data_IF_799241605657
#
_entry.id   IF_799241605657
#
_cell.length_a   1.000
_cell.length_b   1.000
_cell.length_c   1.000
_cell.angle_alpha   90.00
_cell.angle_beta   90.00
_cell.angle_gamma   90.00
#
_symmetry.space_group_name_H-M   'P 1'
#
loop_
_entity.id
_entity.type
_entity.pdbx_description
1 polymer ?
#
# COMPACT_ATOMS: atom_id res chain seq x y z
N UNK A 1 2.08 8.52 1.97
CA UNK A 1 3.16 8.24 1.75
C UNK A 1 4.22 9.56 2.04
N UNK A 2 5.45 9.39 2.13
CA UNK A 2 6.46 10.89 2.34
C UNK A 2 6.54 11.39 1.02
N UNK A 3 6.21 10.84 -0.67
CA UNK A 3 6.38 12.13 -1.55
C UNK A 3 5.32 11.16 -2.42
N UNK A 4 5.02 12.06 -3.34
CA UNK A 4 3.52 11.78 -4.63
C UNK A 4 4.05 12.28 -5.71
N UNK A 5 3.69 11.29 -6.83
CA UNK A 5 4.05 11.26 -8.09
C UNK A 5 3.01 11.83 -9.07
N UNK A 6 3.04 12.80 -9.30
CA UNK A 6 1.93 13.78 -10.33
C UNK A 6 2.18 13.78 -11.70
N UNK A 7 1.59 13.32 -12.55
CA UNK A 7 1.43 14.11 -13.92
C UNK A 7 0.92 15.84 -14.28
N UNK A 8 1.19 16.48 -14.67
CA UNK A 8 1.27 17.95 -14.88
C UNK A 8 -0.29 18.05 -15.32
N UNK A 9 -1.02 17.54 -16.00
CA UNK A 9 -2.48 17.39 -16.16
C UNK A 9 -3.27 17.48 -14.66
N UNK A 10 -2.49 16.70 -13.83
CA UNK A 10 -3.49 16.67 -12.49
C UNK A 10 -3.42 17.97 -11.42
N UNK A 11 -2.47 18.85 -11.64
CA UNK A 11 -2.69 20.03 -10.80
C UNK A 11 -3.90 20.37 -11.13
N UNK A 12 -5.06 20.71 -12.65
CA UNK A 12 -5.89 21.33 -13.08
C UNK A 12 -7.18 20.82 -12.62
N UNK A 13 -7.05 19.42 -11.78
CA UNK A 13 -7.88 18.41 -10.76
C UNK A 13 -7.76 18.93 -9.42
N UNK A 14 -8.50 20.37 -9.30
CA UNK A 14 -8.39 20.92 -8.22
C UNK A 14 -9.18 19.79 -6.52
N UNK A 15 -9.87 18.69 -7.04
CA UNK A 15 -9.95 17.86 -6.34
C UNK A 15 -8.99 17.02 -5.78
N UNK A 16 -8.27 16.52 -6.60
CA UNK A 16 -7.26 15.75 -6.03
C UNK A 16 -5.94 16.61 -5.27
N UNK A 17 -5.86 17.63 -6.12
CA UNK A 17 -4.87 18.89 -5.17
C UNK A 17 -5.50 18.88 -3.71
N UNK A 18 -6.85 19.32 -3.76
CA UNK A 18 -7.25 19.61 -2.11
C UNK A 18 -7.26 18.58 -1.68
N UNK A 19 -7.19 17.38 -2.02
CA UNK A 19 -7.16 15.99 -0.99
C UNK A 19 -5.56 15.82 -0.78
N UNK A 20 -4.70 15.73 -1.08
CA UNK A 20 -3.32 15.83 -1.09
C UNK A 20 -2.87 16.79 -0.12
N UNK A 21 -3.26 18.14 -0.89
CA UNK A 21 -2.83 19.50 0.78
C UNK A 21 -3.44 19.26 1.94
N UNK A 22 -4.72 18.40 1.98
CA UNK A 22 -5.53 18.43 3.32
C UNK A 22 -5.61 17.06 4.23
N UNK A 23 -4.86 16.45 3.46
CA UNK A 23 -4.83 14.58 3.60
C UNK A 23 -3.78 14.17 4.15
N UNK A 24 -2.58 14.37 2.95
CA UNK A 24 -1.18 13.61 2.99
C UNK A 24 -0.34 15.58 3.40
N UNK A 25 0.62 14.75 4.22
CA UNK A 25 2.08 15.93 4.76
C UNK A 25 2.86 14.94 4.10
N UNK A 26 2.85 15.38 2.30
CA UNK A 26 4.56 14.24 1.62
C UNK A 26 4.67 15.36 0.69
N UNK A 27 5.83 15.47 -0.27
CA UNK A 27 6.14 16.28 -1.31
C UNK A 27 5.52 15.85 -2.19
N UNK A 28 5.13 17.10 -3.33
CA UNK A 28 4.78 16.71 -4.69
C UNK A 28 5.74 16.85 -5.76
N UNK A 29 5.95 15.87 -6.72
CA UNK A 29 7.00 15.73 -7.63
C UNK A 29 6.31 15.79 -8.98
N UNK A 30 6.31 16.38 -9.67
CA UNK A 30 5.79 16.31 -11.00
C UNK A 30 6.61 15.84 -12.36
N UNK A 31 6.31 14.89 -12.86
CA UNK A 31 6.81 14.10 -14.00
C UNK A 31 6.65 14.69 -15.05
N UNK A 32 7.33 15.25 -15.45
CA UNK A 32 7.63 15.70 -17.24
C UNK A 32 6.50 14.60 -17.82
N UNK A 33 6.12 15.26 -19.01
CA UNK A 33 5.13 14.11 -20.00
C UNK A 33 5.74 13.68 -21.13
N UNK A 34 7.04 14.02 -21.14
CA UNK A 34 7.91 13.02 -22.32
C UNK A 34 8.14 11.56 -21.83
N UNK A 35 8.21 11.87 -20.25
CA UNK A 35 8.37 10.37 -19.77
C UNK A 35 7.06 9.57 -19.45
N UNK A 36 5.94 10.02 -20.31
CA UNK A 36 4.90 9.31 -20.47
C UNK A 36 4.97 8.39 -21.93
N UNK A 37 5.63 8.80 -22.61
CA UNK A 37 5.82 8.12 -23.87
C UNK A 37 5.55 6.68 -24.35
N UNK A 38 4.94 6.29 -24.58
CA UNK A 38 4.67 4.84 -25.01
C UNK A 38 5.74 3.74 -25.26
N UNK A 39 6.97 4.16 -26.16
CA UNK A 39 8.02 3.72 -26.32
C UNK A 39 8.84 3.73 -24.93
N UNK A 40 9.48 4.98 -23.64
CA UNK A 40 9.80 4.62 -22.75
C UNK A 40 9.11 3.98 -21.74
N UNK A 41 7.95 4.27 -21.75
CA UNK A 41 6.86 2.92 -20.98
C UNK A 41 7.57 2.08 -21.29
N UNK A 42 7.35 1.09 -22.43
CA UNK A 42 7.98 -0.04 -22.57
C UNK A 42 8.77 -0.95 -22.11
N UNK A 43 9.97 0.38 -22.41
CA UNK A 43 11.32 0.02 -22.41
C UNK A 43 11.35 0.02 -21.28
N UNK A 44 11.62 0.77 -20.23
CA UNK A 44 11.29 0.96 -18.64
C UNK A 44 10.46 -0.50 -17.80
N UNK A 45 9.54 -0.90 -18.29
CA UNK A 45 8.78 -2.14 -18.04
C UNK A 45 9.71 -3.42 -18.56
N UNK A 46 10.10 -3.53 -19.85
CA UNK A 46 10.79 -4.96 -20.63
C UNK A 46 12.27 -4.81 -19.26
N UNK A 47 12.73 -3.81 -18.88
CA UNK A 47 13.84 -3.97 -18.86
C UNK A 47 13.62 -4.23 -17.33
N UNK A 48 12.75 -4.32 -16.39
CA UNK A 48 12.29 -4.04 -14.79
C UNK A 48 11.61 -5.63 -14.50
N UNK A 49 10.73 -5.74 -15.37
CA UNK A 49 10.12 -7.25 -15.40
C UNK A 49 9.90 -8.04 -17.14
N UNK A 50 10.93 -7.48 -17.51
CA UNK A 50 11.91 -8.79 -18.86
C UNK A 50 10.12 -8.06 -19.64
N UNK A 51 10.30 -9.05 -21.54
CA UNK A 51 9.70 -8.81 -22.42
C UNK A 51 8.27 -9.63 -21.90
N UNK A 52 8.01 -10.53 -21.12
CA UNK A 52 6.61 -10.68 -20.58
C UNK A 52 6.16 -10.46 -20.05
N UNK A 53 6.46 -9.28 -18.78
CA UNK A 53 5.89 -8.23 -18.08
C UNK A 53 4.57 -8.06 -18.09
N UNK A 54 3.51 -8.13 -19.43
CA UNK A 54 2.10 -7.94 -18.79
C UNK A 54 1.19 -9.20 -18.52
N UNK A 55 2.52 -10.34 -18.21
CA UNK A 55 2.01 -11.84 -17.99
C UNK A 55 2.25 -12.14 -16.27
N UNK A 56 3.67 -11.43 -16.41
CA UNK A 56 4.37 -11.68 -15.24
C UNK A 56 3.63 -11.02 -14.10
N UNK A 57 2.89 -9.56 -14.01
CA UNK A 57 2.70 -8.67 -13.32
C UNK A 57 0.88 -8.53 -13.16
N UNK A 58 0.21 -8.73 -14.54
CA UNK A 58 -0.50 -9.15 -14.54
C UNK A 58 -1.75 -8.25 -15.04
N UNK A 59 -0.71 -7.29 -15.45
CA UNK A 59 -0.78 -6.06 -15.61
C UNK A 59 -1.22 -5.63 -17.14
N UNK A 60 -2.46 -4.95 -17.92
CA UNK A 60 -3.28 -4.79 -19.78
C UNK A 60 -2.35 -4.33 -19.93
N UNK A 61 -1.15 -4.75 -20.94
CA UNK A 61 -0.36 -3.80 -22.11
C UNK A 61 -0.80 -2.66 -22.68
N UNK A 62 -2.36 -2.72 -22.50
CA UNK A 62 -2.83 -1.55 -22.99
C UNK A 62 -3.57 -0.59 -22.14
N UNK A 63 -3.48 -1.07 -20.30
CA UNK A 63 -3.49 0.03 -19.54
C UNK A 63 -3.18 1.09 -19.14
N UNK A 64 -3.94 1.87 -18.17
CA UNK A 64 -3.19 3.57 -18.30
C UNK A 64 -2.46 2.92 -16.48
N UNK A 65 -2.43 2.06 -16.19
CA UNK A 65 -1.51 1.76 -14.85
C UNK A 65 -0.08 1.62 -15.40
N UNK A 66 0.50 1.00 -16.53
CA UNK A 66 1.53 1.08 -16.90
C UNK A 66 2.41 2.00 -16.96
N UNK A 67 1.83 3.26 -17.25
CA UNK A 67 2.57 4.85 -17.33
C UNK A 67 2.76 4.94 -16.06
N UNK A 68 1.86 5.02 -14.74
CA UNK A 68 2.59 4.82 -13.51
C UNK A 68 3.50 4.10 -12.85
N UNK A 69 3.41 2.80 -13.39
CA UNK A 69 4.81 1.99 -13.20
C UNK A 69 6.05 2.40 -13.46
N UNK A 70 5.99 2.91 -15.16
CA UNK A 70 6.85 3.00 -15.46
C UNK A 70 7.85 4.69 -14.90
N UNK A 71 6.46 5.35 -14.54
CA UNK A 71 7.40 7.25 -14.28
C UNK A 71 7.81 6.61 -12.86
N UNK A 72 6.88 5.58 -11.97
CA UNK A 72 7.90 5.53 -10.59
C UNK A 72 9.00 4.97 -11.04
N UNK A 73 8.95 3.84 -11.72
CA UNK A 73 10.80 3.17 -12.11
C UNK A 73 11.75 3.99 -12.12
N UNK A 74 11.03 4.80 -13.26
CA UNK A 74 12.54 5.57 -13.37
C UNK A 74 12.66 6.57 -12.90
N UNK A 75 11.38 7.36 -11.53
CA UNK A 75 11.57 8.17 -10.37
C UNK A 75 13.19 7.29 -9.87
N UNK A 76 12.30 6.31 -9.58
CA UNK A 76 13.48 5.35 -8.35
C UNK A 76 14.64 4.99 -9.13
N UNK A 77 14.80 5.36 -10.44
CA UNK A 77 16.54 5.17 -11.09
C UNK A 77 17.18 6.60 -10.72
N UNK A 78 16.32 7.56 -11.21
CA UNK A 78 16.76 9.09 -11.04
C UNK A 78 17.25 9.08 -9.39
N UNK A 79 16.70 9.07 -8.98
CA UNK A 79 16.92 9.00 -7.48
C UNK A 79 17.88 8.28 -6.81
N UNK A 80 18.64 7.21 -7.37
CA UNK A 80 19.52 6.54 -7.09
C UNK A 80 19.29 5.34 -5.91
N UNK A 81 17.98 4.88 -6.25
CA UNK A 81 17.58 4.12 -4.50
C UNK A 81 18.28 2.88 -4.92
N UNK A 82 18.96 2.56 -4.47
CA UNK A 82 19.74 1.28 -4.38
C UNK A 82 18.55 0.20 -3.75
N UNK A 83 18.80 -0.92 -4.88
CA UNK A 83 17.33 -2.08 -4.67
C UNK A 83 16.53 -2.02 -5.72
N UNK A 84 15.97 -1.19 -6.68
CA UNK A 84 15.25 -1.17 -7.85
C UNK A 84 15.08 -2.30 -8.33
N UNK A 85 15.76 -3.28 -8.99
CA UNK A 85 16.21 -4.41 -9.31
C UNK A 85 16.14 -5.42 -8.82
N UNK A 86 15.66 -5.48 -7.32
CA UNK A 86 15.06 -6.20 -6.48
C UNK A 86 13.33 -6.54 -6.44
N UNK A 87 12.56 -5.31 -6.62
CA UNK A 87 11.39 -5.14 -7.32
C UNK A 87 10.83 -5.90 -8.74
N UNK A 88 10.32 -7.40 -8.30
CA UNK A 88 10.16 -8.10 -9.17
C UNK A 88 8.68 -8.96 -9.18
N UNK A 89 7.90 -8.53 -8.24
CA UNK A 89 6.49 -8.29 -8.10
C UNK A 89 5.92 -7.55 -8.14
N UNK A 90 4.58 -7.23 -8.91
CA UNK A 90 3.68 -6.36 -8.99
C UNK A 90 2.12 -6.60 -8.25
N UNK A 91 2.03 -6.46 -6.88
CA UNK A 91 0.87 -6.84 -6.55
C UNK A 91 -0.37 -5.71 -7.07
N UNK A 92 -1.55 -6.49 -7.49
CA UNK A 92 -2.57 -5.59 -8.44
C UNK A 92 -3.49 -5.14 -7.02
N UNK A 93 -4.45 -4.26 -6.69
CA UNK A 93 -5.08 -3.96 -5.70
C UNK A 93 -6.38 -3.95 -6.54
N UNK A 94 -7.74 -4.95 -5.82
CA UNK A 94 -8.73 -4.83 -6.31
C UNK A 94 -9.74 -3.94 -5.32
N UNK A 95 -9.79 -3.04 -5.79
CA UNK A 95 -11.12 -2.26 -4.70
C UNK A 95 -12.42 -3.22 -4.33
N UNK A 96 -12.69 -3.96 -5.39
CA UNK A 96 -13.78 -4.91 -5.12
C UNK A 96 -13.75 -6.25 -4.52
N UNK A 97 -12.62 -6.24 -3.69
CA UNK A 97 -12.33 -7.33 -2.40
C UNK A 97 -12.26 -6.97 -1.28
N UNK A 98 -12.84 -5.36 -1.21
CA UNK A 98 -12.77 -4.86 0.37
C UNK A 98 -13.86 -3.62 0.35
N UNK A 99 -14.34 -3.69 1.59
CA UNK A 99 -15.90 -2.94 2.01
C UNK A 99 -15.66 -1.25 2.24
N UNK A 100 -16.06 -0.69 0.94
CA UNK A 100 -16.11 0.66 1.38
C UNK A 100 -16.22 1.00 2.12
N UNK A 101 -15.26 1.72 2.84
CA UNK A 101 -15.34 2.42 4.04
C UNK A 101 -15.37 4.36 4.30
N UNK A 102 -15.67 5.03 3.87
CA UNK A 102 -15.67 6.56 3.86
C UNK A 102 -14.96 6.64 4.67
N UNK A 103 -14.41 8.15 4.25
CA UNK A 103 -13.71 8.89 5.60
C UNK A 103 -14.17 9.26 6.82
N UNK A 104 -15.82 9.63 6.80
CA UNK A 104 -16.48 10.17 7.31
C UNK A 104 -16.45 9.08 8.55
N UNK A 105 -17.02 7.58 7.47
CA UNK A 105 -17.41 6.41 8.18
C UNK A 105 -16.60 5.87 9.22
N UNK A 106 -14.98 6.19 8.63
CA UNK A 106 -13.96 5.81 9.43
C UNK A 106 -13.82 6.39 10.69
N UNK A 107 -13.69 7.62 10.65
CA UNK A 107 -13.78 8.65 11.58
C UNK A 107 -14.80 8.53 12.35
N UNK A 108 -16.35 8.21 12.26
CA UNK A 108 -17.19 8.29 13.30
C UNK A 108 -17.13 6.58 13.99
N UNK A 109 -16.41 5.79 13.20
CA UNK A 109 -15.94 4.61 13.89
C UNK A 109 -14.91 4.40 15.07
N UNK A 110 -14.38 5.54 14.91
CA UNK A 110 -12.97 5.75 15.48
C UNK A 110 -12.13 4.68 14.95
N UNK A 111 -11.68 4.02 14.00
CA UNK A 111 -10.95 3.27 13.37
C UNK A 111 -9.59 3.36 13.75
N UNK A 112 -8.71 4.25 13.66
CA UNK A 112 -7.44 4.84 13.85
C UNK A 112 -6.80 6.07 14.58
N UNK A 113 -8.10 7.27 14.32
CA UNK A 113 -8.29 8.35 15.30
C UNK A 113 -9.31 8.57 15.98
N UNK A 114 -9.25 9.27 17.14
CA UNK A 114 -10.62 9.59 17.62
C UNK A 114 -11.30 10.90 17.16
N UNK A 115 -12.39 10.91 17.68
CA UNK A 115 -12.94 12.12 16.85
C UNK A 115 -12.70 13.62 17.30
N UNK A 116 -12.33 13.45 19.07
CA UNK A 116 -11.99 14.56 19.57
C UNK A 116 -10.25 14.65 20.04
N UNK A 117 -9.57 15.47 18.98
CA UNK A 117 -8.06 15.40 19.76
C UNK A 117 -7.55 14.91 18.57
N UNK A 118 -8.02 14.15 17.26
CA UNK A 118 -7.11 13.06 16.57
C UNK A 118 -6.12 12.40 17.31
N UNK A 119 -6.55 11.96 18.37
CA UNK A 119 -5.59 10.94 19.08
C UNK A 119 -5.83 9.03 18.67
N UNK A 120 -4.26 8.41 19.17
CA UNK A 120 -4.12 7.19 18.58
C UNK A 120 -5.11 6.04 19.85
N UNK A 121 -4.64 6.71 21.21
CA UNK A 121 -5.46 6.51 22.26
C UNK A 121 -6.85 6.34 21.97
N UNK A 122 -7.32 4.98 22.48
CA UNK A 122 -9.00 4.90 22.62
C UNK A 122 -9.72 4.40 21.24
N UNK A 123 -8.93 4.36 19.92
CA UNK A 123 -8.82 3.48 18.99
C UNK A 123 -9.26 2.11 18.71
N UNK A 124 -10.05 2.03 17.55
CA UNK A 124 -9.86 0.20 18.04
C UNK A 124 -8.61 -0.41 17.44
N UNK A 125 -8.18 0.18 16.48
CA UNK A 125 -6.76 -0.20 16.49
C UNK A 125 -5.26 -0.15 17.69
N UNK A 126 -5.73 0.88 18.41
CA UNK A 126 -4.86 0.97 19.82
C UNK A 126 -5.58 -0.17 20.73
N UNK A 127 -6.89 -0.46 20.57
CA UNK A 127 -6.86 -2.12 21.53
C UNK A 127 -6.71 -3.03 20.46
N UNK A 128 -5.90 -3.12 18.97
CA UNK A 128 -5.74 -4.76 18.80
C UNK A 128 -4.74 -4.79 18.52
N UNK A 129 -3.61 -3.33 18.47
CA UNK A 129 -2.40 -3.40 18.20
C UNK A 129 -1.74 -3.99 19.29
N UNK A 130 -1.26 -5.32 18.95
CA UNK A 130 -0.36 -6.22 20.30
C UNK A 130 0.91 -6.79 19.18
N UNK A 131 1.26 -5.97 17.61
CA UNK A 131 2.18 -6.20 16.94
C UNK A 131 3.41 -5.94 17.45
N UNK A 132 4.41 -7.08 17.02
CA UNK A 132 6.00 -7.40 17.58
C UNK A 132 6.84 -6.54 16.12
N UNK A 133 6.22 -5.92 15.38
CA UNK A 133 7.32 -5.65 13.98
C UNK A 133 6.34 -4.05 13.51
N UNK A 134 7.00 -3.60 12.84
CA UNK A 134 6.65 -2.09 12.31
C UNK A 134 5.75 -2.43 11.26
N UNK A 135 5.90 -3.37 10.34
CA UNK A 135 5.36 -4.38 9.15
C UNK A 135 4.07 -5.00 9.80
N UNK A 136 3.97 -5.29 10.39
CA UNK A 136 2.83 -6.05 11.34
C UNK A 136 2.16 -4.86 11.62
N UNK A 137 2.25 -3.99 12.35
CA UNK A 137 1.90 -2.88 12.67
C UNK A 137 1.06 -2.08 11.22
N UNK A 138 1.64 -1.97 10.53
CA UNK A 138 1.10 -1.74 8.94
C UNK A 138 0.01 -2.76 8.33
N UNK A 139 0.32 -3.82 8.77
CA UNK A 139 -0.70 -4.72 7.87
C UNK A 139 -2.06 -4.34 8.66
N UNK A 140 -1.82 -4.84 10.11
CA UNK A 140 -3.01 -4.54 10.97
C UNK A 140 -3.73 -3.23 10.66
N UNK A 141 -3.21 -2.56 10.47
CA UNK A 141 -3.64 -0.95 10.10
C UNK A 141 -4.55 -1.23 9.09
N UNK A 142 -3.78 -1.41 7.88
CA UNK A 142 -4.54 -1.76 6.56
C UNK A 142 -5.74 -2.57 6.41
N UNK A 143 -5.71 -3.50 7.07
CA UNK A 143 -7.02 -4.50 7.75
C UNK A 143 -8.00 -3.67 8.16
N UNK A 144 -7.72 -2.82 9.05
CA UNK A 144 -9.17 -2.21 9.95
C UNK A 144 -9.23 -1.20 8.90
N UNK A 145 -9.27 -0.45 7.84
CA UNK A 145 -9.26 0.83 7.19
C UNK A 145 -9.32 0.02 6.17
N UNK A 146 -9.03 -1.66 5.74
CA UNK A 146 -9.77 -2.14 4.16
C UNK A 146 -10.30 -3.37 4.73
N UNK A 147 -11.85 -3.76 5.35
CA UNK A 147 -12.05 -4.32 5.71
C UNK A 147 -12.44 -5.70 4.77
N UNK A 148 -12.10 -6.90 4.01
CA UNK A 148 -12.42 -7.92 3.86
C UNK A 148 -13.97 -7.56 3.49
N UNK A 149 -14.60 -8.31 2.50
CA UNK A 149 -16.16 -8.76 1.82
C UNK A 149 -16.07 -10.33 1.75
N UNK A 150 -15.17 -11.12 1.50
CA UNK A 150 -15.15 -12.41 0.60
C UNK A 150 -15.33 -13.17 2.28
N UNK A 151 -16.08 -13.64 2.88
CA UNK A 151 -16.23 -14.52 3.73
C UNK A 151 -15.10 -15.71 3.37
N UNK A 152 -14.61 -15.99 2.18
CA UNK A 152 -13.46 -17.28 2.38
C UNK A 152 -11.90 -16.24 2.57
N UNK A 153 -11.71 -15.67 2.39
CA UNK A 153 -11.02 -14.86 2.51
C UNK A 153 -10.52 -14.56 4.23
N UNK A 154 -11.50 -13.72 4.68
CA UNK A 154 -11.63 -13.81 5.79
C UNK A 154 -11.47 -14.85 6.86
N UNK A 155 -12.33 -16.13 7.00
CA UNK A 155 -12.32 -17.45 7.14
C UNK A 155 -11.06 -17.92 7.33
N UNK A 156 -10.02 -17.65 5.69
CA UNK A 156 -8.85 -18.10 5.97
C UNK A 156 -7.86 -17.51 6.96
N UNK A 157 -7.97 -15.91 7.24
CA UNK A 157 -6.98 -15.27 8.42
C UNK A 157 -7.88 -15.52 9.92
N UNK A 158 -9.18 -16.02 9.87
CA UNK A 158 -9.67 -16.67 11.19
C UNK A 158 -8.53 -17.67 11.54
N UNK A 159 -8.82 -18.81 10.66
CA UNK A 159 -8.28 -20.10 10.57
C UNK A 159 -6.37 -19.84 11.11
N UNK A 160 -5.86 -19.26 10.60
CA UNK A 160 -4.60 -18.55 11.10
C UNK A 160 -4.71 -18.39 12.32
N UNK A 161 -5.23 -17.07 12.72
CA UNK A 161 -5.54 -17.09 13.66
C UNK A 161 -5.75 -18.38 15.16
N UNK A 162 -6.68 -18.98 14.91
CA UNK A 162 -7.10 -20.27 15.45
C UNK A 162 -5.96 -20.82 15.85
N UNK A 163 -5.13 -21.18 14.78
CA UNK A 163 -4.29 -21.97 14.79
C UNK A 163 -3.06 -21.80 15.97
N UNK A 164 -2.75 -20.20 15.47
CA UNK A 164 -1.58 -19.89 16.49
C UNK A 164 -2.28 -19.83 17.99
N UNK A 165 -3.88 -19.48 18.27
CA UNK A 165 -4.48 -19.34 19.56
C UNK A 165 -4.30 -20.79 20.45
N UNK A 166 -4.65 -22.08 19.63
CA UNK A 166 -4.12 -23.57 20.15
C UNK A 166 -2.98 -23.47 20.28
N UNK A 167 -2.15 -23.28 19.34
CA UNK A 167 -0.79 -23.64 19.61
C UNK A 167 0.39 -22.40 20.62
N UNK A 168 0.29 -22.21 21.75
CA UNK A 168 0.81 -21.28 22.53
C UNK A 168 2.30 -21.27 22.72
N UNK A 169 2.79 -22.51 22.79
CA UNK A 169 4.69 -22.60 22.63
C UNK A 169 4.93 -22.05 21.19
N UNK A 170 4.46 -22.17 19.97
CA UNK A 170 4.78 -22.24 18.92
C UNK A 170 4.26 -20.30 18.41
N UNK A 171 3.46 -20.13 19.17
CA UNK A 171 2.78 -18.39 19.17
C UNK A 171 4.60 -17.43 20.03
N UNK A 172 4.72 -18.37 21.15
CA UNK A 172 5.85 -17.67 21.70
C UNK A 172 6.92 -17.47 21.56
N UNK A 173 7.52 -18.45 20.66
CA UNK A 173 8.55 -18.19 20.09
C UNK A 173 8.84 -17.80 18.60
N UNK A 174 7.66 -17.85 17.66
CA UNK A 174 7.27 -16.93 16.79
C UNK A 174 7.39 -15.08 17.29
N UNK A 175 6.74 -15.12 18.74
CA UNK A 175 7.05 -13.72 19.29
C UNK A 175 8.04 -13.39 19.58
N UNK A 176 8.97 -14.28 19.67
CA UNK A 176 10.23 -13.89 20.27
C UNK A 176 11.11 -13.47 19.02
N UNK A 177 10.89 -14.20 17.90
CA UNK A 177 11.72 -14.25 16.81
C UNK A 177 11.30 -12.78 16.00
N UNK A 178 10.21 -12.92 16.33
CA UNK A 178 9.71 -11.37 15.68
C UNK A 178 10.62 -10.11 16.50
N UNK A 179 10.78 -10.32 17.54
CA UNK A 179 11.50 -9.20 17.86
C UNK A 179 12.96 -9.23 17.32
N UNK A 180 13.10 -9.23 16.26
CA UNK A 180 14.60 -9.01 16.02
C UNK A 180 14.69 -8.56 14.55
N UNK A 181 13.17 -8.80 14.38
CA UNK A 181 13.16 -8.28 12.80
C UNK A 181 13.12 -6.90 12.79
N UNK A 182 14.14 -6.47 11.55
CA UNK A 182 14.31 -4.74 12.02
C UNK A 182 13.30 -4.01 10.73
N UNK A 183 12.47 -2.75 10.98
CA UNK A 183 11.78 -2.48 9.90
C UNK A 183 12.83 -2.38 8.41
N UNK A 184 12.30 -2.48 7.69
CA UNK A 184 12.39 -2.90 6.09
C UNK A 184 12.09 -1.23 4.95
#
# INVERSE_FOLDING_TARGET
>A
PSEVLLNPGLLDCREVTAYIKKNMSCSVELVEDERYAPGLVASALEEQFGRDWPQTTGIAAEGLVRFAMAALLEYLHDTQIKGVERLKTVITYNEAQFMRLSPVTRANLELTETLRGREKRGTLLWVLDKTSTAMGKRMLRSWIEQPLISSQLINHRLNAVEALVRQTMVRGDLTEELHYIADM
#
